data_IF_750798858040
#
_entry.id   IF_750798858040
#
_cell.length_a   1.000
_cell.length_b   1.000
_cell.length_c   1.000
_cell.angle_alpha   90.00
_cell.angle_beta   90.00
_cell.angle_gamma   90.00
#
_symmetry.space_group_name_H-M   'P 1'
#
loop_
_entity.id
_entity.type
_entity.pdbx_description
1 polymer ?
#
# COMPACT_ATOMS: atom_id res chain seq x y z
N UNK A 1 -39.33 21.12 57.99
CA UNK A 1 -40.74 20.69 57.52
C UNK A 1 -41.02 21.73 56.80
N UNK A 2 -42.11 21.89 56.07
CA UNK A 2 -42.18 21.41 54.96
C UNK A 2 -42.25 21.78 53.67
N UNK A 3 -42.27 21.21 52.17
CA UNK A 3 -42.91 20.42 51.54
C UNK A 3 -42.32 20.47 49.91
N UNK A 4 -42.18 19.28 49.54
CA UNK A 4 -43.60 18.34 49.73
C UNK A 4 -43.96 18.69 47.82
N UNK A 5 -43.91 17.34 47.28
CA UNK A 5 -44.68 17.31 45.60
C UNK A 5 -43.43 16.73 44.31
N UNK A 6 -43.90 15.23 44.23
CA UNK A 6 -44.81 14.25 43.97
C UNK A 6 -45.79 14.66 42.73
N UNK A 7 -45.26 13.83 42.51
CA UNK A 7 -46.03 13.51 41.09
C UNK A 7 -45.06 12.77 39.46
N UNK A 8 -45.22 11.62 39.43
CA UNK A 8 -46.00 10.49 39.54
C UNK A 8 -46.76 9.72 38.18
N UNK A 9 -46.23 8.71 37.40
CA UNK A 9 -47.38 7.91 36.81
C UNK A 9 -46.86 8.26 35.03
N UNK A 10 -46.90 7.47 34.06
CA UNK A 10 -47.64 6.40 34.09
C UNK A 10 -47.82 6.85 32.18
N UNK A 11 -47.58 5.82 31.44
CA UNK A 11 -47.71 4.47 31.66
C UNK A 11 -48.65 4.48 30.34
N UNK A 12 -48.35 4.28 28.72
CA UNK A 12 -49.34 3.52 28.58
C UNK A 12 -48.36 3.32 26.58
N UNK A 13 -49.12 2.00 26.77
CA UNK A 13 -49.37 1.40 24.90
C UNK A 13 -50.25 1.55 24.41
N UNK A 14 -50.16 1.76 23.18
CA UNK A 14 -51.97 2.13 22.37
C UNK A 14 -51.01 2.49 21.31
N UNK A 15 -51.19 1.41 19.78
CA UNK A 15 -52.14 0.82 18.83
C UNK A 15 -52.03 0.95 17.53
N UNK A 16 -52.68 -0.21 16.85
CA UNK A 16 -51.92 -0.03 15.66
C UNK A 16 -52.69 0.97 14.54
N UNK A 17 -52.87 0.87 13.23
CA UNK A 17 -53.26 1.25 11.62
C UNK A 17 -52.63 0.99 11.08
N UNK A 18 -52.22 -0.28 9.89
CA UNK A 18 -53.61 -0.56 9.13
C UNK A 18 -53.92 0.58 7.77
N UNK A 19 -52.94 -0.55 6.94
CA UNK A 19 -53.39 -1.01 5.37
C UNK A 19 -52.68 0.38 3.89
N UNK A 20 -52.32 -0.44 3.00
CA UNK A 20 -52.69 -1.68 2.66
C UNK A 20 -52.49 -1.35 0.63
N UNK A 21 -52.05 -2.55 0.08
CA UNK A 21 -51.80 -2.92 -0.85
C UNK A 21 -51.01 -2.52 -2.27
N UNK A 22 -50.65 -3.69 -2.82
CA UNK A 22 -50.65 -3.65 -4.15
C UNK A 22 -49.23 -4.41 -5.17
N UNK A 23 -50.08 -5.32 -4.94
CA UNK A 23 -49.56 -6.52 -6.29
C UNK A 23 -48.22 -7.14 -6.13
N UNK A 24 -47.54 -8.48 -6.16
CA UNK A 24 -48.59 -9.65 -6.66
C UNK A 24 -47.72 -10.31 -7.88
N UNK A 25 -46.96 -11.26 -7.53
CA UNK A 25 -46.42 -12.67 -8.18
C UNK A 25 -46.45 -12.56 -9.83
N UNK A 26 -45.68 -13.17 -10.50
CA UNK A 26 -45.81 -13.21 -11.92
C UNK A 26 -44.33 -13.63 -12.18
N UNK A 27 -43.35 -14.85 -12.59
CA UNK A 27 -44.05 -16.08 -13.22
C UNK A 27 -43.04 -15.94 -14.56
N UNK A 28 -42.09 -15.92 -14.64
CA UNK A 28 -41.44 -15.81 -16.11
C UNK A 28 -39.88 -17.04 -15.81
N UNK A 29 -40.35 -18.38 -16.44
CA UNK A 29 -39.21 -19.00 -16.81
C UNK A 29 -37.91 -18.60 -17.65
N UNK A 30 -36.74 -18.90 -17.08
CA UNK A 30 -35.39 -19.01 -18.30
C UNK A 30 -34.96 -20.05 -17.27
N UNK A 31 -35.00 -21.29 -17.62
CA UNK A 31 -35.43 -22.63 -18.41
C UNK A 31 -33.71 -22.57 -18.82
N UNK A 32 -33.05 -23.84 -18.53
CA UNK A 32 -32.01 -24.88 -18.93
C UNK A 32 -30.40 -24.04 -19.23
N UNK A 33 -29.90 -24.98 -18.27
CA UNK A 33 -28.82 -25.56 -19.12
C UNK A 33 -27.23 -25.36 -18.55
N UNK A 34 -26.92 -25.99 -17.70
CA UNK A 34 -25.88 -26.88 -18.43
C UNK A 34 -23.65 -26.17 -18.02
N UNK A 35 -23.30 -27.18 -17.61
CA UNK A 35 -22.26 -26.97 -17.16
C UNK A 35 -21.06 -26.48 -15.84
N UNK A 36 -20.79 -26.91 -14.86
CA UNK A 36 -19.68 -27.68 -15.23
C UNK A 36 -18.43 -27.07 -14.91
N UNK A 37 -18.44 -27.30 -13.34
CA UNK A 37 -16.97 -27.32 -12.92
C UNK A 37 -15.54 -26.80 -12.54
N UNK A 38 -15.54 -26.56 -11.30
CA UNK A 38 -14.14 -26.35 -10.92
C UNK A 38 -13.87 -25.07 -11.53
N UNK A 39 -14.15 -23.80 -11.13
CA UNK A 39 -14.13 -22.48 -10.91
C UNK A 39 -12.36 -22.46 -9.50
N UNK A 40 -11.91 -23.85 -9.20
CA UNK A 40 -10.76 -24.29 -8.94
C UNK A 40 -10.00 -24.30 -9.85
N UNK A 41 -9.28 -22.58 -10.49
CA UNK A 41 -8.16 -22.54 -11.36
C UNK A 41 -7.24 -21.62 -11.15
N UNK A 42 -6.34 -21.63 -10.84
CA UNK A 42 -5.03 -20.58 -10.96
C UNK A 42 -5.09 -19.46 -9.58
N UNK A 43 -5.02 -19.92 -8.45
CA UNK A 43 -4.55 -19.04 -7.70
C UNK A 43 -3.05 -20.07 -7.64
N UNK A 44 -2.26 -19.16 -8.30
CA UNK A 44 -0.89 -19.56 -7.80
C UNK A 44 0.20 -18.89 -8.89
N UNK A 45 0.83 -17.77 -8.54
CA UNK A 45 2.00 -16.87 -8.83
C UNK A 45 2.76 -18.10 -9.50
N UNK A 46 3.13 -18.28 -10.84
CA UNK A 46 3.88 -18.33 -11.53
C UNK A 46 5.03 -17.80 -12.42
N UNK A 47 5.84 -17.54 -12.32
CA UNK A 47 7.61 -17.25 -12.63
C UNK A 47 7.15 -16.11 -14.09
N UNK A 48 7.67 -15.06 -13.97
CA UNK A 48 8.01 -14.18 -15.01
C UNK A 48 8.74 -14.65 -16.54
N UNK A 49 7.89 -15.28 -17.30
CA UNK A 49 8.39 -15.47 -18.34
C UNK A 49 7.77 -15.10 -19.29
N UNK A 50 8.57 -13.97 -20.01
CA UNK A 50 8.53 -12.59 -21.02
C UNK A 50 9.44 -13.51 -21.94
N UNK A 51 8.71 -13.95 -22.95
CA UNK A 51 8.75 -14.53 -24.25
C UNK A 51 9.95 -14.17 -25.02
N UNK A 52 10.71 -15.04 -25.47
CA UNK A 52 11.84 -14.08 -26.37
C UNK A 52 10.95 -12.94 -27.56
N UNK A 53 11.41 -12.58 -27.93
CA UNK A 53 11.08 -11.04 -28.73
C UNK A 53 9.33 -10.52 -28.42
N UNK A 54 8.97 -11.17 -27.29
CA UNK A 54 7.58 -10.32 -27.08
C UNK A 54 7.61 -9.30 -26.00
N UNK A 55 6.85 -8.00 -26.15
CA UNK A 55 6.32 -6.90 -25.25
C UNK A 55 5.65 -7.53 -24.33
N UNK A 56 5.66 -7.30 -23.27
CA UNK A 56 4.95 -7.95 -22.12
C UNK A 56 4.63 -6.17 -21.31
N UNK A 57 3.55 -5.91 -20.82
CA UNK A 57 3.02 -4.61 -20.33
C UNK A 57 2.55 -5.56 -18.68
N UNK A 58 3.25 -4.55 -17.24
CA UNK A 58 3.31 -5.20 -16.82
C UNK A 58 2.79 -4.25 -15.16
N UNK A 59 1.67 -4.00 -14.43
CA UNK A 59 1.79 -3.03 -13.49
C UNK A 59 2.82 -3.05 -12.63
N UNK A 60 3.34 -1.52 -12.40
CA UNK A 60 4.10 -1.96 -11.29
C UNK A 60 3.83 -0.52 -10.35
N UNK A 61 3.90 -0.97 -9.01
CA UNK A 61 3.63 0.21 -7.63
C UNK A 61 4.90 1.00 -7.84
N UNK A 62 5.31 1.94 -8.78
CA UNK A 62 6.68 2.83 -8.22
C UNK A 62 6.17 4.81 -7.28
N UNK A 63 7.30 5.19 -7.08
CA UNK A 63 7.46 5.93 -6.34
C UNK A 63 8.40 6.89 -6.45
N UNK A 64 7.93 8.54 -6.47
CA UNK A 64 9.29 9.31 -7.20
C UNK A 64 10.41 9.35 -5.92
N UNK A 65 11.80 9.34 -5.89
CA UNK A 65 12.78 8.74 -5.50
C UNK A 65 13.16 10.17 -5.12
N UNK A 66 12.70 10.76 -5.60
CA UNK A 66 13.46 12.56 -5.76
C UNK A 66 12.63 13.19 -5.93
N UNK A 67 12.16 14.35 -5.00
CA UNK A 67 11.38 15.58 -5.01
C UNK A 67 11.63 16.77 -5.67
N UNK A 68 10.61 17.36 -6.96
CA UNK A 68 11.15 18.51 -7.76
C UNK A 68 11.92 18.14 -8.98
N UNK A 69 12.28 16.53 -9.06
CA UNK A 69 12.63 16.26 -10.28
C UNK A 69 11.62 16.43 -11.10
N UNK A 70 11.85 16.68 -12.89
CA UNK A 70 10.93 16.64 -14.23
C UNK A 70 9.49 15.78 -13.55
N UNK A 71 8.61 15.77 -14.21
CA UNK A 71 7.81 14.77 -14.47
C UNK A 71 7.93 13.42 -15.39
N UNK A 72 8.28 12.34 -15.07
CA UNK A 72 9.01 11.59 -16.54
C UNK A 72 7.65 11.54 -17.40
N UNK A 73 8.60 12.10 -19.05
CA UNK A 73 8.53 12.39 -20.18
C UNK A 73 8.63 10.39 -20.92
N UNK A 74 7.52 10.17 -22.01
CA UNK A 74 7.74 8.96 -22.76
C UNK A 74 9.13 9.77 -23.70
N UNK A 75 9.19 9.97 -24.19
CA UNK A 75 10.34 10.70 -25.14
C UNK A 75 12.12 10.98 -23.84
N UNK A 76 11.62 10.56 -22.90
CA UNK A 76 13.42 10.53 -21.78
C UNK A 76 13.39 8.61 -22.10
N UNK A 77 14.95 8.54 -22.09
CA UNK A 77 15.78 7.48 -21.94
C UNK A 77 15.58 6.90 -20.52
N UNK A 78 15.45 6.01 -20.01
CA UNK A 78 15.18 5.36 -19.25
C UNK A 78 16.42 3.99 -19.06
N UNK A 79 16.86 4.11 -18.10
CA UNK A 79 17.49 2.76 -17.68
C UNK A 79 17.13 2.13 -16.68
N UNK A 80 16.69 0.87 -16.25
CA UNK A 80 16.85 0.19 -14.89
C UNK A 80 18.21 0.00 -14.23
N UNK A 81 18.63 0.35 -12.81
CA UNK A 81 19.20 0.36 -12.46
C UNK A 81 19.21 -0.44 -11.04
N UNK A 82 20.19 -1.43 -10.37
CA UNK A 82 20.05 -2.02 -9.55
C UNK A 82 19.61 -1.15 -8.26
N UNK A 83 18.89 -1.35 -7.23
CA UNK A 83 18.96 -0.50 -5.91
C UNK A 83 20.07 -0.12 -5.34
N UNK A 84 21.16 -1.42 -5.44
CA UNK A 84 22.15 -1.09 -4.30
C UNK A 84 23.30 -0.20 -5.40
N UNK A 85 23.23 -0.39 -6.62
CA UNK A 85 24.28 0.95 -7.16
C UNK A 85 23.69 2.31 -7.11
N UNK A 86 21.97 2.73 -6.60
CA UNK A 86 21.28 3.55 -6.38
C UNK A 86 21.82 4.28 -5.19
N UNK A 87 21.62 3.74 -4.12
CA UNK A 87 21.73 3.83 -2.57
C UNK A 87 22.86 2.83 -1.63
N UNK A 88 22.84 3.13 -0.79
CA UNK A 88 23.71 2.71 0.21
C UNK A 88 23.30 2.36 1.78
N UNK A 89 22.23 3.46 1.41
CA UNK A 89 21.18 3.73 2.67
C UNK A 89 20.36 2.88 2.90
N UNK A 90 20.45 1.40 3.94
CA UNK A 90 19.73 0.05 4.42
C UNK A 90 18.10 0.69 4.77
N UNK A 91 17.92 1.64 4.94
CA UNK A 91 16.48 2.04 5.11
C UNK A 91 15.52 1.87 4.04
N UNK A 92 16.54 3.16 3.09
CA UNK A 92 15.97 3.45 1.81
C UNK A 92 16.00 1.95 0.78
N UNK A 93 17.20 0.84 1.13
CA UNK A 93 16.74 -0.42 0.23
C UNK A 93 15.71 -1.18 0.80
N UNK A 94 15.63 -1.05 2.22
CA UNK A 94 13.91 -2.02 2.72
C UNK A 94 13.03 -1.39 2.29
N UNK A 95 13.01 0.25 2.27
CA UNK A 95 11.82 1.38 1.47
C UNK A 95 11.31 0.57 0.13
N UNK A 96 12.11 0.43 -0.53
CA UNK A 96 11.97 0.51 -1.94
C UNK A 96 11.71 -0.73 -2.48
N UNK A 97 12.61 -1.31 -1.47
CA UNK A 97 11.95 -3.68 -1.50
C UNK A 97 10.51 -3.78 -1.32
N UNK A 98 9.70 -2.82 0.02
CA UNK A 98 8.81 -3.31 0.23
C UNK A 98 7.86 -2.56 -0.68
N UNK A 99 8.03 -1.58 -1.22
CA UNK A 99 7.15 -0.58 -1.87
C UNK A 99 7.11 -1.86 -3.24
N UNK A 100 8.41 -2.40 -3.76
CA UNK A 100 8.27 -2.87 -5.11
C UNK A 100 7.46 -4.21 -4.84
N UNK A 101 7.46 -5.26 -3.94
CA UNK A 101 7.02 -6.29 -3.16
C UNK A 101 5.49 -5.81 -3.66
N UNK A 102 4.72 -4.63 -3.41
CA UNK A 102 3.00 -5.01 -3.48
C UNK A 102 2.88 -4.02 -1.94
N UNK A 103 3.34 -4.23 -0.43
CA UNK A 103 3.10 -4.13 0.22
C UNK A 103 1.97 -2.89 0.09
N UNK A 104 2.19 -1.60 -0.42
CA UNK A 104 1.43 -0.43 -0.11
C UNK A 104 0.84 0.06 -1.68
N UNK A 105 0.43 -1.12 -2.61
CA UNK A 105 0.02 -0.23 -3.56
C UNK A 105 -1.56 0.17 -3.36
N UNK A 106 -2.65 -0.08 -1.98
CA UNK A 106 -3.77 0.95 -1.76
C UNK A 106 -3.12 1.79 -1.35
N UNK A 107 -2.19 2.42 -0.91
CA UNK A 107 -1.54 3.68 -0.17
C UNK A 107 -0.65 4.15 -0.77
N UNK A 108 -0.73 4.13 -2.14
CA UNK A 108 0.93 5.23 -2.77
C UNK A 108 1.49 6.54 -2.37
N UNK A 109 0.26 7.03 -1.80
CA UNK A 109 0.95 9.08 -0.94
C UNK A 109 1.70 8.25 -0.11
N UNK A 110 1.31 7.38 1.41
CA UNK A 110 1.38 7.22 2.00
C UNK A 110 3.25 6.60 2.11
N UNK A 111 3.39 5.62 0.74
CA UNK A 111 4.59 5.40 0.43
C UNK A 111 5.43 6.78 0.00
N UNK A 112 4.91 7.22 -0.86
CA UNK A 112 5.85 8.59 -1.88
C UNK A 112 6.32 9.91 -0.25
N UNK A 113 5.28 10.38 0.68
CA UNK A 113 5.70 10.85 1.39
C UNK A 113 6.72 10.40 2.56
N UNK A 114 6.95 8.33 3.04
CA UNK A 114 8.03 8.39 3.40
C UNK A 114 9.43 7.65 2.42
N UNK A 115 9.17 7.61 1.37
CA UNK A 115 10.41 8.25 0.18
C UNK A 115 11.10 9.45 0.43
N UNK A 116 10.62 10.51 0.56
CA UNK A 116 10.60 12.07 0.66
C UNK A 116 11.42 12.35 1.76
N UNK A 117 11.34 12.14 3.17
CA UNK A 117 10.79 11.97 4.27
C UNK A 117 12.75 11.49 4.22
N UNK A 118 13.05 10.59 3.69
CA UNK A 118 14.55 9.91 3.85
C UNK A 118 15.35 10.13 2.81
N UNK A 119 15.11 10.43 1.24
CA UNK A 119 16.03 10.79 0.27
C UNK A 119 16.23 12.40 0.48
N UNK A 120 15.22 13.25 0.76
CA UNK A 120 15.35 14.73 0.81
C UNK A 120 15.50 14.75 2.15
N UNK A 121 15.20 14.54 3.21
CA UNK A 121 15.58 14.66 4.61
C UNK A 121 14.16 15.80 4.70
N UNK A 122 12.98 15.51 3.62
CA UNK A 122 11.69 16.58 4.34
C UNK A 122 10.83 15.98 5.47
N UNK A 123 10.62 16.93 6.49
CA UNK A 123 10.52 16.97 7.62
C UNK A 123 8.54 16.60 7.24
N UNK A 124 7.73 15.97 8.51
CA UNK A 124 6.83 16.06 8.15
C UNK A 124 6.09 17.02 8.13
N UNK A 125 6.27 17.73 9.04
CA UNK A 125 5.53 19.14 8.60
C UNK A 125 5.71 20.27 7.46
N UNK A 126 6.98 19.68 6.70
CA UNK A 126 7.35 20.29 5.59
C UNK A 126 6.02 19.48 4.13
N UNK A 127 5.91 18.24 4.62
CA UNK A 127 5.08 17.57 3.31
C UNK A 127 3.84 17.58 3.72
N UNK A 128 3.16 17.81 5.33
CA UNK A 128 1.89 18.42 5.33
C UNK A 128 1.65 19.80 4.83
N UNK A 129 2.46 20.77 4.59
CA UNK A 129 2.00 22.01 3.89
C UNK A 129 2.34 21.99 2.62
N UNK A 130 2.54 20.72 1.99
CA UNK A 130 2.43 20.68 0.37
C UNK A 130 1.43 20.80 0.04
N UNK A 131 1.32 21.57 -1.00
CA UNK A 131 -0.16 21.61 -1.65
C UNK A 131 0.16 21.80 -3.56
N UNK A 132 -1.16 21.13 -4.26
CA UNK A 132 -0.93 20.91 -5.52
C UNK A 132 -1.86 22.52 -5.88
N UNK A 133 -1.11 23.04 -6.62
CA UNK A 133 -1.70 24.50 -7.52
C UNK A 133 -2.61 23.96 -8.40
N UNK A 134 -4.16 24.56 -8.56
CA UNK A 134 -4.97 24.38 -9.64
C UNK A 134 -4.75 25.98 -9.72
N UNK A 135 -5.15 25.68 -11.77
CA UNK A 135 -5.59 27.03 -11.94
C UNK A 135 -6.93 27.68 -11.95
N UNK A 136 -7.25 28.50 -11.06
CA UNK A 136 -8.81 28.93 -10.49
C UNK A 136 -9.05 27.92 -9.92
N UNK A 137 -8.86 27.23 -9.26
CA UNK A 137 -9.55 25.78 -7.97
C UNK A 137 -8.14 26.41 -6.87
N UNK A 138 -9.07 26.28 -5.40
CA UNK A 138 -8.76 26.08 -4.31
C UNK A 138 -7.39 24.56 -4.68
N UNK A 139 -6.00 25.53 -4.17
CA UNK A 139 -5.17 24.60 -3.53
C UNK A 139 -5.70 23.74 -2.87
N UNK A 140 -5.12 21.90 -3.28
CA UNK A 140 -5.47 20.74 -2.63
C UNK A 140 -3.81 20.49 -1.99
N UNK A 141 -4.55 19.85 -0.57
CA UNK A 141 -3.28 19.20 -0.05
C UNK A 141 -2.59 18.19 -0.89
N UNK A 142 -1.56 17.72 -0.90
CA UNK A 142 -0.51 16.61 -1.78
C UNK A 142 -0.88 15.82 -1.11
N UNK A 143 -0.65 15.69 0.32
CA UNK A 143 -1.03 14.50 1.24
C UNK A 143 -2.48 15.07 1.92
N UNK A 144 -3.20 14.36 2.59
CA UNK A 144 -3.60 14.11 3.20
C UNK A 144 -2.95 13.53 5.02
N UNK A 145 -4.06 14.02 6.06
CA UNK A 145 -3.38 13.60 7.25
C UNK A 145 -3.35 12.04 7.72
N UNK A 146 -3.98 11.55 6.93
CA UNK A 146 -4.00 9.65 6.89
C UNK A 146 -3.02 9.35 6.41
N UNK A 147 -2.85 9.81 4.77
CA UNK A 147 -1.48 9.67 4.11
C UNK A 147 -0.07 9.70 4.91
N UNK A 148 0.07 10.92 5.45
CA UNK A 148 1.41 11.04 6.32
C UNK A 148 1.24 10.25 7.78
N UNK A 149 0.13 9.75 8.45
CA UNK A 149 0.16 9.06 9.58
C UNK A 149 0.71 7.56 9.20
N UNK A 150 0.10 7.19 7.87
CA UNK A 150 0.54 5.87 7.47
C UNK A 150 2.45 5.92 6.83
N UNK A 151 2.32 7.17 6.53
CA UNK A 151 3.60 6.96 5.46
C UNK A 151 4.94 6.90 7.06
N UNK A 152 4.74 7.77 8.48
CA UNK A 152 5.31 7.45 9.68
C UNK A 152 5.43 5.99 10.22
N UNK A 153 4.05 5.25 9.56
CA UNK A 153 4.09 4.09 10.27
C UNK A 153 4.91 3.25 9.33
N UNK A 154 5.30 3.39 7.81
CA UNK A 154 6.18 3.15 6.91
C UNK A 154 7.22 2.71 7.19
N UNK A 155 7.58 3.78 7.37
CA UNK A 155 9.03 4.04 7.61
C UNK A 155 9.66 3.79 9.12
N UNK A 156 8.82 3.53 9.99
CA UNK A 156 9.39 3.08 11.03
C UNK A 156 9.39 1.72 11.33
N UNK A 157 8.49 0.74 10.23
CA UNK A 157 8.65 -0.23 9.78
C UNK A 157 9.87 -0.73 8.72
N UNK A 158 10.33 0.05 7.87
CA UNK A 158 11.63 -0.13 6.93
C UNK A 158 13.26 0.21 8.13
N UNK A 159 12.89 1.29 8.84
CA UNK A 159 14.07 1.41 10.12
C UNK A 159 13.86 -0.01 10.73
N UNK A 160 12.76 -0.18 11.24
CA UNK A 160 12.81 -2.27 12.05
C UNK A 160 13.87 -2.93 11.38
N UNK A 161 13.31 -2.96 10.69
CA UNK A 161 13.93 -4.27 9.22
C UNK A 161 15.16 -4.08 8.63
N UNK A 162 15.75 -2.62 8.62
CA UNK A 162 17.20 -2.27 8.22
C UNK A 162 17.91 -2.41 9.46
N UNK A 163 17.46 -2.52 11.04
CA UNK A 163 18.51 -2.92 11.92
C UNK A 163 18.60 -4.41 11.77
N UNK A 164 17.47 -4.62 11.72
CA UNK A 164 17.47 -6.33 12.12
C UNK A 164 18.55 -6.80 10.69
N UNK A 165 18.42 -6.52 9.79
CA UNK A 165 19.73 -6.78 8.98
C UNK A 165 20.82 -6.55 8.85
N UNK A 166 21.37 -5.74 9.11
CA UNK A 166 22.29 -4.96 10.17
C UNK A 166 22.99 -6.02 11.21
N UNK A 167 21.85 -6.08 12.17
CA UNK A 167 22.35 -7.15 13.60
C UNK A 167 22.97 -8.79 12.84
N UNK A 168 21.64 -8.79 11.72
CA UNK A 168 21.98 -10.68 11.30
C UNK A 168 23.75 -10.58 10.17
N UNK A 169 23.77 -9.64 9.17
CA UNK A 169 24.90 -9.54 9.27
C UNK A 169 26.07 -8.97 9.95
N UNK A 170 26.29 -8.60 11.01
CA UNK A 170 27.13 -8.69 11.46
C UNK A 170 27.18 -9.75 12.81
N UNK A 171 26.09 -10.77 12.79
CA UNK A 171 26.21 -11.76 13.80
C UNK A 171 26.62 -12.88 12.62
N UNK A 172 26.94 -12.68 11.54
CA UNK A 172 27.52 -13.70 10.90
C UNK A 172 29.03 -13.41 9.95
N UNK A 173 30.49 -13.34 11.30
CA UNK A 173 31.14 -13.49 10.29
C UNK A 173 32.01 -15.13 9.82
N UNK A 174 33.18 -14.93 8.96
CA UNK A 174 33.66 -15.75 8.62
C UNK A 174 33.01 -17.40 8.65
N UNK A 175 32.86 -17.44 7.40
CA UNK A 175 32.73 -19.31 6.98
C UNK A 175 33.03 -19.19 5.44
N UNK A 176 34.25 -18.37 5.07
CA UNK A 176 35.21 -18.55 4.01
C UNK A 176 36.17 -18.78 4.52
N UNK A 177 36.69 -19.95 4.52
CA UNK A 177 38.00 -20.26 4.30
C UNK A 177 38.22 -21.81 4.62
N UNK A 178 37.65 -22.71 4.21
CA UNK A 178 38.09 -24.39 4.23
C UNK A 178 39.29 -24.15 3.06
N UNK A 179 40.40 -23.59 2.65
CA UNK A 179 41.14 -23.88 1.35
C UNK A 179 41.13 -25.96 1.29
N UNK A 180 40.48 -26.80 0.11
CA UNK A 180 40.83 -27.99 0.51
C UNK A 180 42.81 -28.39 0.14
N UNK A 181 43.21 -28.73 1.41
CA UNK A 181 44.35 -28.86 1.23
C UNK A 181 45.51 -29.99 0.20
N UNK A 182 45.80 -29.45 -1.07
CA UNK A 182 46.49 -30.83 -2.11
C UNK A 182 47.40 -31.43 -1.52
N UNK A 183 46.50 -33.11 -1.55
CA UNK A 183 47.63 -33.81 -1.29
C UNK A 183 48.66 -34.21 -2.52
N UNK A 184 49.84 -33.80 -2.43
CA UNK A 184 50.83 -33.93 -2.91
C UNK A 184 51.20 -35.38 -3.23
N UNK A 185 51.23 -36.11 -4.00
CA UNK A 185 51.21 -37.19 -4.96
C UNK A 185 52.93 -37.37 -4.28
#
# INVERSE_FOLDING_TARGET
>A
MPGGGMGGGGGQAMGGGMGGGGMGMGGGGMGGGGMGGGMMGGMGGGFFSVPPERTVQFPITSVCLNHGKAEPRPKMTYRLVKLEEYTSDPVLQELVTMIGTGAYDTNKQAAQAAVWTVTDKMSWDKLAAKEIEHLGQPNEPYFTAGDLSAGQQILAHAQRKAKTREDKQEATPARAGRVPEKKRQ
#
